data_IF_118993854225
#
_entry.id   IF_118993854225
#
_cell.length_a   1.000
_cell.length_b   1.000
_cell.length_c   1.000
_cell.angle_alpha   90.00
_cell.angle_beta   90.00
_cell.angle_gamma   90.00
#
_symmetry.space_group_name_H-M   'P 1'
#
loop_
_entity.id
_entity.type
_entity.pdbx_description
1 polymer ?
#
# COMPACT_ATOMS: atom_id res chain seq x y z
N UNK A 1 -8.84 -7.09 -21.36
CA UNK A 1 -9.05 -6.36 -20.14
C UNK A 1 -9.79 -4.93 -20.74
N UNK A 2 -10.67 -4.58 -19.96
CA UNK A 2 -11.14 -2.96 -19.94
C UNK A 2 -10.25 -1.93 -18.65
N UNK A 3 -10.17 -0.72 -19.86
CA UNK A 3 -8.74 0.28 -18.72
C UNK A 3 -9.51 1.78 -18.50
N UNK A 4 -10.85 1.05 -19.37
CA UNK A 4 -11.92 2.51 -18.69
C UNK A 4 -11.76 3.73 -17.57
N UNK A 5 -11.36 2.77 -16.19
CA UNK A 5 -11.03 3.40 -15.20
C UNK A 5 -10.05 3.94 -14.89
N UNK A 6 -8.71 3.52 -16.07
CA UNK A 6 -7.72 3.94 -15.94
C UNK A 6 -7.17 5.51 -16.79
N UNK A 7 -7.78 5.06 -17.72
CA UNK A 7 -8.28 6.53 -18.33
C UNK A 7 -8.59 7.75 -18.06
N UNK A 8 -9.28 7.56 -16.84
CA UNK A 8 -9.76 8.55 -16.19
C UNK A 8 -8.95 8.75 -15.14
N UNK A 9 -8.08 7.84 -14.48
CA UNK A 9 -7.24 8.19 -13.67
C UNK A 9 -5.74 9.12 -14.17
N UNK A 10 -5.55 8.73 -15.28
CA UNK A 10 -4.22 9.60 -16.22
C UNK A 10 -5.23 10.78 -16.17
N UNK A 11 -6.29 11.06 -17.03
CA UNK A 11 -6.53 12.32 -17.02
C UNK A 11 -7.03 13.33 -15.71
N UNK A 12 -7.46 12.98 -14.74
CA UNK A 12 -8.39 13.75 -13.46
C UNK A 12 -7.63 13.52 -12.71
N UNK A 13 -6.64 12.16 -12.12
CA UNK A 13 -6.44 11.88 -10.75
C UNK A 13 -6.91 10.64 -10.54
N UNK A 14 -6.72 10.35 -8.73
CA UNK A 14 -7.30 9.68 -7.98
C UNK A 14 -8.60 10.09 -7.95
N UNK A 15 -9.98 9.58 -7.21
CA UNK A 15 -11.06 10.25 -6.91
C UNK A 15 -10.79 11.24 -5.32
N UNK A 16 -11.56 12.55 -5.17
CA UNK A 16 -10.99 12.90 -4.11
C UNK A 16 -11.24 12.61 -3.04
N UNK A 17 -10.56 12.80 -2.02
CA UNK A 17 -10.79 12.44 -0.15
C UNK A 17 -11.41 13.07 -0.12
N UNK A 18 -12.40 13.09 1.01
CA UNK A 18 -13.70 13.88 1.71
C UNK A 18 -12.45 14.08 2.60
N UNK A 19 -13.22 15.49 3.84
CA UNK A 19 -12.63 15.63 4.50
C UNK A 19 -12.31 15.11 5.64
N UNK A 20 -10.99 14.94 5.76
CA UNK A 20 -10.07 14.79 7.21
C UNK A 20 -10.42 15.38 8.60
N UNK A 21 -11.08 13.87 9.57
CA UNK A 21 -11.13 14.33 10.79
C UNK A 21 -9.84 15.26 11.63
N UNK A 22 -9.20 14.60 11.26
CA UNK A 22 -7.53 15.02 11.84
C UNK A 22 -6.32 14.75 10.65
N UNK A 23 -5.75 15.82 10.17
CA UNK A 23 -4.26 15.41 9.60
C UNK A 23 -2.98 15.92 9.78
N UNK A 24 -2.06 15.99 9.73
CA UNK A 24 -0.58 16.51 9.58
C UNK A 24 0.66 15.81 9.55
N UNK A 25 1.68 16.17 10.17
CA UNK A 25 2.63 15.21 10.52
C UNK A 25 3.48 14.82 11.44
N UNK A 26 4.52 13.85 11.64
CA UNK A 26 5.08 13.57 12.87
C UNK A 26 6.51 13.74 12.13
N UNK A 27 7.44 13.96 13.06
CA UNK A 27 9.05 13.17 12.55
C UNK A 27 9.10 12.01 13.05
N UNK A 28 9.44 11.52 12.48
CA UNK A 28 10.70 9.99 12.43
C UNK A 28 11.86 10.23 11.19
N UNK A 29 12.90 9.89 12.34
CA UNK A 29 14.02 9.40 11.99
C UNK A 29 14.76 9.96 11.12
N UNK A 30 14.73 11.84 10.95
CA UNK A 30 15.31 12.83 9.78
C UNK A 30 14.07 12.95 8.39
N UNK A 31 12.83 12.32 8.69
CA UNK A 31 11.69 12.55 8.22
C UNK A 31 10.62 13.10 8.61
N UNK A 32 9.64 13.83 7.73
CA UNK A 32 8.17 14.23 8.23
C UNK A 32 7.52 13.30 7.02
N UNK A 33 6.33 12.58 8.11
CA UNK A 33 5.56 11.50 7.52
C UNK A 33 4.10 12.14 7.83
N UNK A 34 3.78 12.66 6.55
CA UNK A 34 2.43 13.11 6.92
C UNK A 34 1.10 11.81 6.99
N UNK A 35 0.39 12.56 7.52
CA UNK A 35 -1.37 11.30 7.33
C UNK A 35 -2.25 12.14 7.70
N UNK A 36 -2.85 11.14 7.35
CA UNK A 36 -4.85 11.89 7.67
C UNK A 36 -5.65 10.54 8.07
N UNK A 37 -6.61 10.97 8.83
CA UNK A 37 -7.82 10.07 9.60
C UNK A 37 -8.92 10.42 8.90
N UNK A 38 -10.09 9.77 8.54
CA UNK A 38 -11.18 9.76 8.02
C UNK A 38 -11.99 8.92 9.01
N UNK A 39 -13.38 9.90 9.16
CA UNK A 39 -14.60 9.00 9.79
C UNK A 39 -14.32 8.15 11.36
N UNK A 40 -14.85 7.28 11.77
CA UNK A 40 -14.61 6.96 13.60
C UNK A 40 -14.84 5.27 13.11
N UNK A 41 -14.87 4.55 14.11
CA UNK A 41 -14.62 3.18 14.64
C UNK A 41 -13.39 2.64 14.35
N UNK A 42 -13.40 1.37 14.48
CA UNK A 42 -12.32 0.09 14.09
C UNK A 42 -11.31 0.60 13.25
N UNK A 43 -10.06 1.02 13.60
CA UNK A 43 -9.16 1.96 12.80
C UNK A 43 -8.37 0.33 11.49
N UNK A 44 -8.18 1.47 10.52
CA UNK A 44 -7.48 0.43 9.42
C UNK A 44 -6.22 1.47 8.39
N UNK A 45 -5.53 1.36 8.63
CA UNK A 45 -4.31 1.64 7.56
C UNK A 45 -4.33 1.49 6.12
N UNK A 46 -4.15 2.18 5.25
CA UNK A 46 -4.41 2.20 3.61
C UNK A 46 -2.59 2.63 3.71
N UNK A 47 -1.97 1.50 3.08
CA UNK A 47 -0.58 1.58 2.37
C UNK A 47 -0.72 1.67 1.09
N UNK A 48 0.29 2.73 0.40
CA UNK A 48 -0.20 2.73 -1.00
C UNK A 48 1.32 2.30 -1.56
N UNK A 49 1.22 2.35 -2.63
CA UNK A 49 2.35 1.38 -3.82
C UNK A 49 3.26 2.40 -3.98
N UNK A 50 4.76 1.80 -4.45
CA UNK A 50 5.76 2.67 -4.74
C UNK A 50 5.39 3.62 -6.01
N UNK A 51 6.21 4.88 -5.61
CA UNK A 51 5.54 6.46 -6.90
C UNK A 51 4.14 6.76 -6.62
N UNK A 52 3.64 6.43 -5.54
CA UNK A 52 2.36 6.52 -5.28
C UNK A 52 2.36 7.29 -4.39
N UNK A 53 0.67 7.91 -3.92
CA UNK A 53 0.74 8.72 -2.40
C UNK A 53 -0.97 8.07 -1.91
N UNK A 54 -0.89 8.36 -0.70
CA UNK A 54 -2.10 8.51 0.03
C UNK A 54 -3.57 9.12 -1.08
N UNK A 55 -3.38 9.51 -2.20
CA UNK A 55 -4.31 10.34 -2.37
C UNK A 55 -4.94 9.25 -3.69
N UNK A 56 -4.17 7.86 -3.35
CA UNK A 56 -4.94 6.95 -4.15
C UNK A 56 -5.80 6.28 -3.91
N UNK A 57 -6.07 6.16 -2.87
CA UNK A 57 -6.81 5.70 -1.62
C UNK A 57 -8.29 6.06 -1.58
N UNK A 58 -8.42 7.35 -2.82
CA UNK A 58 -10.14 7.72 -3.08
C UNK A 58 -10.96 7.09 -2.46
N UNK A 59 -11.39 6.13 -3.48
CA UNK A 59 -12.00 5.10 -3.70
C UNK A 59 -13.07 4.34 -2.38
N UNK A 60 -11.71 4.36 -1.73
CA UNK A 60 -11.42 3.07 -0.94
C UNK A 60 -11.67 3.93 0.60
N UNK A 61 -11.20 5.23 0.95
CA UNK A 61 -11.59 5.92 1.69
C UNK A 61 -13.07 5.82 2.22
N UNK A 62 -13.57 6.48 0.85
CA UNK A 62 -14.95 6.66 0.97
C UNK A 62 -16.07 5.43 1.08
N UNK A 63 -15.77 4.32 0.68
CA UNK A 63 -16.34 3.13 0.93
C UNK A 63 -16.10 2.40 2.07
N UNK A 64 -15.22 2.45 2.87
CA UNK A 64 -14.58 2.43 4.15
C UNK A 64 -15.10 2.87 5.01
N UNK A 65 -15.04 4.31 4.87
CA UNK A 65 -15.77 5.32 6.26
C UNK A 65 -17.23 4.90 5.97
N UNK A 66 -17.81 4.94 5.26
CA UNK A 66 -19.35 4.11 4.59
C UNK A 66 -19.90 3.19 5.56
N UNK A 67 -19.07 1.84 5.53
CA UNK A 67 -19.05 1.14 6.30
C UNK A 67 -18.66 1.00 8.09
N UNK A 68 -18.37 1.90 8.34
CA UNK A 68 -18.31 2.60 10.06
C UNK A 68 -16.60 2.64 10.22
N UNK A 69 -15.83 2.44 9.44
CA UNK A 69 -14.15 2.37 9.76
C UNK A 69 -13.11 3.39 10.30
N UNK A 70 -12.67 3.55 11.14
CA UNK A 70 -11.34 4.45 11.05
C UNK A 70 -10.43 4.57 9.56
N UNK A 71 -10.38 5.09 8.97
CA UNK A 71 -9.31 5.53 7.77
C UNK A 71 -8.39 5.92 8.13
N UNK A 72 -7.49 5.53 8.30
CA UNK A 72 -5.92 6.20 8.41
C UNK A 72 -4.87 6.04 7.16
N UNK A 73 -4.96 6.96 6.63
CA UNK A 73 -3.53 7.56 5.22
C UNK A 73 -2.75 8.20 5.54
N UNK A 74 -1.12 7.24 5.08
CA UNK A 74 -0.21 7.92 5.29
C UNK A 74 0.62 7.81 3.74
N UNK A 75 1.17 8.73 4.12
CA UNK A 75 2.29 8.83 2.25
C UNK A 75 3.75 8.27 2.91
N UNK A 76 3.84 7.44 2.69
CA UNK A 76 5.58 6.81 2.77
C UNK A 76 6.83 7.65 2.37
N UNK A 77 7.80 7.65 3.35
CA UNK A 77 9.20 8.50 3.33
C UNK A 77 9.52 8.85 1.83
N UNK A 78 9.40 10.25 1.59
CA UNK A 78 9.76 10.66 0.49
C UNK A 78 8.79 10.59 -0.53
N UNK A 79 7.55 9.84 -0.52
CA UNK A 79 6.17 10.14 -1.50
C UNK A 79 5.02 11.24 -0.78
N UNK A 80 4.57 11.66 -1.69
CA UNK A 80 3.47 12.48 -1.74
C UNK A 80 3.94 14.05 -1.02
N UNK A 81 3.41 14.33 0.23
CA UNK A 81 3.47 14.80 1.29
C UNK A 81 4.63 14.88 2.70
N UNK A 82 5.31 13.54 2.01
CA UNK A 82 6.30 13.30 3.19
C UNK A 82 7.77 13.52 2.83
N UNK A 83 8.47 13.67 3.69
CA UNK A 83 9.60 14.13 3.03
C UNK A 83 10.55 13.22 3.31
N UNK A 84 11.77 13.06 3.28
CA UNK A 84 13.04 11.89 3.21
C UNK A 84 14.24 12.96 3.59
N UNK A 85 15.09 11.88 4.20
CA UNK A 85 16.53 12.01 4.37
C UNK A 85 17.30 12.09 3.52
N UNK A 86 18.90 11.76 3.80
CA UNK A 86 20.01 10.53 2.78
C UNK A 86 20.27 9.91 2.39
N UNK A 87 19.35 9.00 3.55
CA UNK A 87 19.37 7.78 3.58
C UNK A 87 18.88 6.92 2.55
N UNK A 88 19.47 5.70 2.55
CA UNK A 88 18.28 5.00 1.14
C UNK A 88 16.76 4.23 2.03
N UNK A 89 16.47 4.22 1.39
CA UNK A 89 14.88 3.57 1.15
C UNK A 89 14.82 2.35 2.04
N UNK A 90 14.47 1.47 3.16
CA UNK A 90 14.16 0.58 3.26
C UNK A 90 12.61 0.71 4.05
N UNK A 91 12.11 -1.26 3.34
CA UNK A 91 10.72 -0.99 3.84
C UNK A 91 10.55 -1.43 5.42
N UNK A 92 11.62 -1.55 6.05
CA UNK A 92 11.03 -1.49 7.65
C UNK A 92 11.81 0.19 8.31
N UNK A 93 12.11 0.89 7.47
CA UNK A 93 12.19 2.44 8.26
C UNK A 93 10.99 2.68 7.71
N UNK A 94 10.80 2.66 6.23
CA UNK A 94 8.53 2.56 6.61
C UNK A 94 7.74 2.40 6.86
N UNK A 95 8.01 1.37 7.61
CA UNK A 95 7.43 0.30 8.36
C UNK A 95 7.48 0.68 9.94
N UNK A 96 8.75 1.71 10.56
CA UNK A 96 8.34 2.08 11.66
C UNK A 96 7.90 3.78 11.50
N UNK A 97 8.01 4.06 10.18
CA UNK A 97 6.94 5.64 10.20
C UNK A 97 5.27 5.55 9.86
N UNK A 98 5.06 3.96 10.04
CA UNK A 98 3.95 3.95 10.27
C UNK A 98 3.29 3.49 12.02
N UNK A 99 4.20 3.01 12.78
CA UNK A 99 4.41 2.81 13.98
C UNK A 99 3.90 4.40 14.93
N UNK A 100 5.19 5.60 14.30
CA UNK A 100 5.09 6.77 14.99
C UNK A 100 3.56 7.44 14.58
N UNK A 101 3.24 7.12 13.44
CA UNK A 101 1.78 7.43 13.41
C UNK A 101 0.68 7.00 13.60
N UNK A 102 0.97 5.40 13.77
CA UNK A 102 -0.29 5.21 15.00
C UNK A 102 0.19 5.55 16.13
N UNK A 103 1.30 5.43 16.78
CA UNK A 103 1.46 6.40 18.57
C UNK A 103 0.61 7.68 18.32
N UNK A 104 1.36 9.01 17.69
CA UNK A 104 0.88 9.88 17.35
C UNK A 104 -0.74 9.83 17.36
N UNK A 105 -1.96 9.08 16.72
CA UNK A 105 -3.05 9.07 16.74
C UNK A 105 -3.82 7.92 17.93
N UNK A 106 -2.57 7.11 18.50
CA UNK A 106 -3.27 6.61 19.72
C UNK A 106 -4.32 5.21 19.25
N UNK A 107 -3.42 4.67 18.51
CA UNK A 107 -3.89 3.75 18.01
C UNK A 107 -3.03 2.36 18.69
N UNK A 108 -3.85 1.29 19.50
CA UNK A 108 -2.96 0.35 19.83
C UNK A 108 -3.05 -0.27 18.82
N UNK A 109 -3.99 -0.53 18.14
CA UNK A 109 -4.17 -2.02 17.41
C UNK A 109 -4.85 -1.33 16.07
N UNK A 110 -4.44 -1.74 14.62
CA UNK A 110 -4.99 -1.58 13.27
C UNK A 110 -4.84 -2.74 12.45
N UNK A 111 -5.75 -2.95 11.45
CA UNK A 111 -5.66 -3.67 10.48
C UNK A 111 -5.17 -3.04 9.22
N UNK A 112 -4.17 -3.72 8.29
CA UNK A 112 -3.66 -2.75 7.47
C UNK A 112 -3.61 -3.01 6.17
N UNK A 113 -3.94 -2.17 5.48
CA UNK A 113 -3.99 -2.50 3.62
C UNK A 113 -2.68 -2.25 2.99
N UNK A 114 -2.22 -2.95 2.27
CA UNK A 114 -1.41 -2.69 1.47
C UNK A 114 -1.37 -3.36 -0.21
N UNK A 115 -1.17 -1.84 -0.61
CA UNK A 115 -0.85 -2.34 -2.05
C UNK A 115 0.69 -2.09 -2.47
N UNK A 116 1.26 -3.10 -3.43
CA UNK A 116 2.67 -3.24 -3.74
C UNK A 116 3.41 -2.93 -2.61
N UNK A 117 4.63 -1.79 -2.56
CA UNK A 117 5.41 -1.61 -1.52
C UNK A 117 4.32 -1.61 -0.22
N UNK A 118 3.06 -0.64 0.35
CA UNK A 118 2.34 -1.01 1.29
C UNK A 118 2.11 -2.29 1.77
N UNK A 119 2.20 -2.95 0.68
CA UNK A 119 1.89 -4.66 0.97
C UNK A 119 2.91 -5.12 1.90
N UNK A 120 4.01 -4.82 1.16
CA UNK A 120 5.61 -5.28 1.70
C UNK A 120 5.23 -4.54 3.70
N UNK A 121 5.36 -3.36 3.52
CA UNK A 121 5.52 -2.60 4.83
C UNK A 121 4.71 -3.59 5.87
N UNK A 122 3.08 -3.49 5.50
CA UNK A 122 1.97 -4.44 5.92
C UNK A 122 2.47 -5.63 6.53
N UNK A 123 3.21 -6.38 5.87
CA UNK A 123 3.58 -7.47 6.15
C UNK A 123 4.48 -7.74 7.07
N UNK A 124 5.98 -6.70 7.03
CA UNK A 124 6.82 -6.71 7.85
C UNK A 124 6.13 -5.84 9.30
N UNK A 125 5.54 -5.31 9.18
CA UNK A 125 4.10 -4.95 10.67
C UNK A 125 3.78 -6.15 10.86
N UNK A 126 3.53 -6.82 10.61
CA UNK A 126 2.74 -8.32 11.02
C UNK A 126 3.51 -9.22 11.21
N UNK A 127 4.71 -9.17 11.26
CA UNK A 127 5.71 -9.89 11.16
C UNK A 127 6.41 -9.31 12.51
N UNK A 128 6.77 -8.48 12.40
CA UNK A 128 7.65 -7.45 13.76
C UNK A 128 7.06 -6.97 14.71
N UNK A 129 5.55 -7.09 14.63
CA UNK A 129 4.72 -6.03 15.58
C UNK A 129 3.49 -7.02 15.93
N UNK A 130 3.11 -8.24 15.76
CA UNK A 130 2.11 -8.68 15.67
C UNK A 130 0.89 -7.83 16.86
N UNK A 131 1.76 -7.47 17.93
CA UNK A 131 0.84 -7.22 19.10
C UNK A 131 -0.17 -5.67 18.40
N UNK A 132 0.47 -5.10 17.71
CA UNK A 132 -0.56 -3.82 16.69
C UNK A 132 -0.71 -4.26 15.70
N UNK A 133 -1.16 -5.03 14.94
CA UNK A 133 -1.59 -5.32 14.04
C UNK A 133 -2.95 -6.33 14.23
N UNK A 134 -3.78 -6.11 13.80
CA UNK A 134 -5.11 -7.04 13.80
C UNK A 134 -5.55 -8.03 12.57
N UNK A 135 -4.83 -7.74 11.58
CA UNK A 135 -4.53 -8.32 10.05
C UNK A 135 -4.10 -7.77 8.91
N UNK A 136 -3.36 -8.26 7.93
CA UNK A 136 -2.60 -7.95 6.73
C UNK A 136 -3.61 -8.33 5.36
N UNK A 137 -4.40 -7.27 4.54
CA UNK A 137 -4.89 -7.15 3.71
C UNK A 137 -3.06 -6.64 2.53
N UNK A 138 -3.16 -7.77 2.38
CA UNK A 138 -1.99 -7.94 1.35
C UNK A 138 -1.82 -8.23 -0.17
N UNK A 139 -1.88 -6.87 -1.21
CA UNK A 139 -2.01 -6.68 -2.38
C UNK A 139 -0.89 -6.50 -3.45
N UNK A 140 -1.30 -7.01 -4.10
CA UNK A 140 0.45 -7.39 -5.77
C UNK A 140 1.45 -7.23 -5.00
N UNK A 141 2.45 -7.68 -4.27
CA UNK A 141 3.91 -7.31 -3.89
C UNK A 141 4.43 -8.78 -3.74
N UNK A 142 5.49 -8.99 -3.58
CA UNK A 142 6.65 -10.14 -3.31
C UNK A 142 6.93 -9.67 -1.99
N UNK A 143 7.97 -11.17 -1.51
CA UNK A 143 8.27 -10.96 0.00
C UNK A 143 9.96 -11.12 -0.47
N UNK A 144 10.12 -12.05 -1.48
CA UNK A 144 11.48 -11.91 -1.91
C UNK A 144 12.23 -11.24 -3.37
N UNK A 145 13.40 -10.97 -4.09
CA UNK A 145 13.34 -10.59 -5.44
C UNK A 145 12.86 -11.58 -6.53
N UNK A 146 12.55 -13.30 -6.19
CA UNK A 146 12.26 -14.10 -6.99
C UNK A 146 10.65 -14.14 -7.53
N UNK A 147 9.78 -13.41 -6.69
CA UNK A 147 8.55 -12.96 -7.37
C UNK A 147 8.38 -12.09 -8.07
N UNK A 148 8.86 -11.12 -8.56
CA UNK A 148 8.93 -10.16 -9.24
C UNK A 148 8.96 -10.81 -10.70
N UNK A 149 8.13 -10.65 -11.70
CA UNK A 149 8.11 -10.60 -13.45
C UNK A 149 9.52 -9.72 -13.44
N UNK A 150 9.84 -10.15 -14.82
CA UNK A 150 10.88 -8.87 -15.94
C UNK A 150 9.94 -7.91 -15.99
N UNK A 151 10.39 -7.17 -15.86
CA UNK A 151 9.94 -5.55 -16.09
C UNK A 151 9.57 -5.01 -18.00
N UNK A 152 8.73 -5.18 -18.07
CA UNK A 152 7.95 -4.66 -19.62
C UNK A 152 6.76 -3.81 -19.61
N UNK A 153 7.30 -2.35 -20.16
CA UNK A 153 6.86 -1.13 -19.75
C UNK A 153 5.30 -1.48 -21.19
N UNK A 154 4.19 -1.37 -20.25
CA UNK A 154 2.75 -1.36 -20.70
C UNK A 154 2.39 -0.24 -21.11
N UNK A 155 1.61 0.09 -22.02
CA UNK A 155 0.20 1.18 -21.75
C UNK A 155 -0.29 1.70 -20.20
N UNK A 156 -0.54 1.10 -19.71
CA UNK A 156 -1.10 0.50 -18.30
C UNK A 156 -0.21 1.38 -17.45
N UNK A 157 0.61 0.85 -17.21
CA UNK A 157 2.02 1.57 -16.58
C UNK A 157 2.40 2.79 -17.06
N UNK A 158 2.55 2.76 -18.20
CA UNK A 158 2.59 4.39 -18.77
C UNK A 158 1.93 5.65 -18.35
N UNK A 159 0.47 5.29 -18.13
CA UNK A 159 -0.25 6.08 -17.94
C UNK A 159 -0.42 6.04 -16.41
N UNK A 160 -0.26 5.25 -15.35
CA UNK A 160 -0.11 5.25 -14.49
C UNK A 160 1.28 6.09 -13.58
N UNK A 161 2.12 5.87 -14.22
CA UNK A 161 3.95 6.43 -14.40
C UNK A 161 3.49 7.78 -14.26
N UNK A 162 2.75 8.37 -15.83
CA UNK A 162 2.89 9.79 -15.91
C UNK A 162 1.70 10.57 -15.11
N UNK A 163 0.83 9.90 -14.79
CA UNK A 163 0.01 10.31 -13.64
C UNK A 163 1.16 10.64 -12.41
N UNK A 164 1.85 9.55 -11.54
CA UNK A 164 2.67 9.73 -10.38
C UNK A 164 3.50 10.80 -10.73
N UNK A 165 4.16 10.86 -11.70
CA UNK A 165 5.14 12.19 -11.80
C UNK A 165 4.16 13.40 -11.84
N UNK A 166 3.07 13.84 -12.26
CA UNK A 166 2.35 14.61 -12.18
C UNK A 166 2.10 15.09 -10.94
N UNK A 167 1.62 14.40 -9.79
CA UNK A 167 0.74 14.18 -8.72
C UNK A 167 2.36 14.54 -7.70
N UNK A 168 3.53 13.78 -7.66
CA UNK A 168 4.93 14.17 -7.19
C UNK A 168 5.02 15.87 -7.34
N UNK A 169 4.59 16.48 -8.91
CA UNK A 169 5.18 17.67 -8.46
C UNK A 169 4.45 18.57 -8.26
N UNK A 170 3.20 18.38 -8.06
CA UNK A 170 2.27 19.20 -6.93
C UNK A 170 1.95 18.61 -5.33
N UNK A 171 2.77 17.71 -5.31
CA UNK A 171 2.63 17.47 -3.47
C UNK A 171 4.07 17.29 -3.17
N UNK A 172 5.02 17.09 -3.51
CA UNK A 172 6.09 16.78 -2.96
C UNK A 172 6.95 17.95 -2.73
N UNK A 173 7.60 17.92 -1.51
CA UNK A 173 8.33 19.59 -1.10
C UNK A 173 9.91 19.52 -1.77
N UNK A 174 10.17 18.44 -2.78
CA UNK A 174 11.17 18.70 -3.74
C UNK A 174 10.73 18.79 -5.66
N UNK A 175 9.89 18.72 -5.82
CA UNK A 175 9.16 18.65 -7.07
C UNK A 175 10.06 18.50 -8.57
N UNK A 176 11.11 18.89 -8.26
CA UNK A 176 12.13 19.03 -9.99
C UNK A 176 12.63 17.36 -9.38
N UNK A 177 12.62 16.79 -8.44
CA UNK A 177 13.67 15.16 -7.69
C UNK A 177 12.49 14.08 -8.30
N UNK A 178 11.64 14.05 -9.43
CA UNK A 178 11.47 12.67 -9.28
C UNK A 178 11.82 11.93 -10.12
N UNK A 179 13.30 12.03 -11.10
CA UNK A 179 13.72 11.17 -11.46
C UNK A 179 14.71 10.15 -10.29
N UNK A 180 15.63 10.97 -9.37
CA UNK A 180 15.87 10.92 -8.60
C UNK A 180 15.20 9.71 -7.40
N UNK A 181 14.33 10.42 -6.97
CA UNK A 181 12.92 9.56 -6.39
C UNK A 181 12.49 8.12 -6.50
N UNK A 182 12.47 8.31 -8.14
CA UNK A 182 12.19 7.09 -9.20
C UNK A 182 13.23 5.69 -9.03
N UNK A 183 14.80 6.67 -8.45
CA UNK A 183 15.81 5.42 -8.86
C UNK A 183 16.44 4.82 -7.88
N UNK A 184 15.66 5.81 -6.28
CA UNK A 184 16.25 5.33 -5.01
C UNK A 184 14.87 4.35 -4.62
N UNK A 185 13.72 4.24 -5.28
CA UNK A 185 12.91 3.58 -5.00
C UNK A 185 13.19 2.45 -5.72
N UNK A 186 13.53 2.61 -6.78
CA UNK A 186 13.70 1.23 -8.13
C UNK A 186 14.78 0.42 -7.51
N UNK A 187 16.19 1.25 -6.44
CA UNK A 187 17.14 0.52 -5.89
C UNK A 187 16.53 -0.42 -4.43
N UNK A 188 15.78 0.39 -4.16
CA UNK A 188 14.85 -0.59 -2.87
C UNK A 188 14.05 -1.89 -3.16
N UNK A 189 13.46 -1.55 -4.24
CA UNK A 189 12.76 -2.60 -4.75
C UNK A 189 13.39 -3.47 -5.09
N UNK A 190 14.43 -3.06 -5.55
CA UNK A 190 15.18 -4.56 -6.59
C UNK A 190 16.24 -4.74 -5.17
N UNK A 191 16.65 -4.66 -4.38
CA UNK A 191 16.92 -5.17 -3.05
C UNK A 191 16.50 -5.67 -1.73
N UNK A 192 15.19 -5.48 -1.65
CA UNK A 192 14.69 -5.69 -0.84
C UNK A 192 12.95 -6.05 -1.54
N UNK A 193 12.56 -6.81 -0.34
CA UNK A 193 12.03 -7.24 1.08
C UNK A 193 13.12 -8.72 0.54
N UNK A 194 13.50 -8.87 1.59
CA UNK A 194 14.43 -10.80 1.59
C UNK A 194 13.64 -11.46 2.59
N UNK A 195 12.56 -11.94 2.45
CA UNK A 195 12.00 -13.00 3.41
C UNK A 195 11.37 -14.33 2.98
N UNK A 196 12.18 -15.16 3.74
CA UNK A 196 12.41 -16.61 3.78
C UNK A 196 11.29 -16.91 3.60
N UNK A 197 11.04 -18.54 3.90
CA UNK A 197 9.63 -19.15 4.02
C UNK A 197 9.62 -19.66 5.53
N UNK A 198 10.42 -19.55 5.80
CA UNK A 198 11.02 -19.93 7.64
C UNK A 198 10.35 -18.62 8.02
N UNK A 199 10.37 -16.94 7.60
CA UNK A 199 10.69 -15.85 8.07
C UNK A 199 8.53 -15.92 7.74
N UNK A 200 8.28 -15.92 6.72
CA UNK A 200 7.11 -16.22 6.72
C UNK A 200 5.95 -17.13 7.57
N UNK A 201 6.30 -18.18 7.72
CA UNK A 201 5.74 -19.03 8.75
C UNK A 201 6.43 -18.39 10.02
N UNK A 202 6.78 -17.16 10.72
CA UNK A 202 6.52 -16.41 11.65
C UNK A 202 5.25 -15.70 12.16
N UNK A 203 4.69 -15.55 10.66
CA UNK A 203 3.37 -14.77 10.37
C UNK A 203 2.35 -15.22 11.25
N UNK A 204 1.80 -14.55 12.20
CA UNK A 204 0.65 -15.07 13.57
C UNK A 204 -0.98 -14.12 13.22
N UNK A 205 -0.72 -12.96 12.66
CA UNK A 205 -1.94 -12.34 12.33
C UNK A 205 -2.52 -13.02 10.83
N UNK A 206 -3.86 -12.62 11.31
CA UNK A 206 -4.93 -13.39 9.96
C UNK A 206 -4.11 -12.32 8.96
N UNK A 207 -4.06 -13.04 7.78
CA UNK A 207 -3.45 -12.63 6.39
C UNK A 207 -4.52 -12.93 5.02
N UNK A 208 -4.66 -11.86 4.41
CA UNK A 208 -4.98 -12.38 2.99
C UNK A 208 -4.63 -11.75 1.79
N UNK A 209 -3.81 -13.07 1.03
CA UNK A 209 -3.00 -12.75 -0.01
C UNK A 209 -3.56 -12.55 -0.74
N UNK A 210 -3.49 -11.29 -1.75
CA UNK A 210 -4.51 -10.90 -3.19
C UNK A 210 -3.62 -10.36 -3.87
N UNK A 211 -4.04 -10.56 -5.83
CA UNK A 211 -3.72 -10.58 -6.64
C UNK A 211 -4.10 -10.27 -8.03
N UNK A 212 -3.96 -9.76 -8.91
CA UNK A 212 -4.51 -9.21 -9.64
C UNK A 212 -4.50 -10.29 -10.69
N UNK A 213 -5.37 -10.74 -11.75
CA UNK A 213 -5.01 -12.04 -12.94
C UNK A 213 -4.30 -11.44 -14.18
N UNK A 214 -4.22 -10.05 -14.51
CA UNK A 214 -3.09 -9.85 -14.92
C UNK A 214 -2.36 -8.76 -14.23
N UNK A 215 -1.97 -9.00 -13.40
CA UNK A 215 -0.71 -8.25 -12.75
C UNK A 215 0.21 -8.18 -13.59
N UNK A 216 1.38 -6.68 -13.62
CA UNK A 216 2.30 -6.37 -14.72
C UNK A 216 3.43 -6.65 -13.98
N UNK A 217 3.88 -6.89 -12.46
CA UNK A 217 4.62 -6.68 -11.75
C UNK A 217 5.13 -8.41 -10.89
N UNK A 218 4.35 -8.96 -10.63
CA UNK A 218 3.74 -10.06 -9.24
C UNK A 218 4.10 -10.94 -10.13
N UNK A 219 4.76 -12.08 -9.80
CA UNK A 219 4.08 -13.81 -10.17
C UNK A 219 3.04 -14.15 -9.66
N UNK A 220 2.15 -14.82 -10.43
CA UNK A 220 1.07 -15.59 -9.76
C UNK A 220 1.81 -16.94 -8.48
N UNK A 221 2.35 -17.55 -9.15
CA UNK A 221 3.34 -17.79 -8.24
C UNK A 221 3.66 -17.88 -7.10
N UNK A 222 4.09 -16.74 -6.87
CA UNK A 222 4.22 -15.85 -5.55
C UNK A 222 3.46 -15.79 -4.42
N UNK A 223 2.59 -15.36 -5.00
CA UNK A 223 0.95 -14.72 -4.34
C UNK A 223 0.32 -16.55 -3.87
N UNK A 224 0.98 -17.25 -4.98
CA UNK A 224 0.45 -18.41 -4.29
C UNK A 224 1.77 -19.13 -3.29
N UNK A 225 2.93 -19.54 -3.44
CA UNK A 225 3.81 -19.52 -2.32
C UNK A 225 3.93 -18.87 -1.22
N UNK A 226 3.40 -17.19 -0.83
CA UNK A 226 2.86 -16.50 -0.15
C UNK A 226 1.87 -17.27 0.86
N UNK A 227 0.42 -17.63 0.21
CA UNK A 227 -0.32 -18.30 0.93
C UNK A 227 -0.27 -19.52 1.63
N UNK A 228 0.82 -20.18 0.64
CA UNK A 228 1.29 -21.84 1.52
C UNK A 228 2.16 -21.62 2.54
N UNK A 229 3.01 -20.62 2.57
CA UNK A 229 4.46 -20.32 3.42
C UNK A 229 3.65 -19.61 4.99
N UNK A 230 2.93 -18.98 4.68
CA UNK A 230 1.44 -17.78 5.67
C UNK A 230 0.94 -18.78 6.27
N UNK A 231 0.89 -18.79 7.79
CA UNK A 231 0.01 -19.87 8.40
C UNK A 231 -1.76 -19.56 8.38
N UNK A 232 -2.21 -20.20 8.07
CA UNK A 232 -3.55 -19.80 7.86
C UNK A 232 -4.01 -18.50 6.79
N UNK A 233 -3.48 -18.10 5.80
CA UNK A 233 -3.59 -17.16 4.82
C UNK A 233 -4.17 -17.86 4.01
N UNK A 234 -5.49 -16.27 3.61
CA UNK A 234 -5.94 -17.04 2.28
C UNK A 234 -5.56 -16.38 1.20
N UNK A 235 -5.83 -16.92 -0.20
CA UNK A 235 -5.31 -16.36 -1.45
C UNK A 235 -6.83 -16.12 -1.96
N UNK A 236 -6.81 -14.78 -2.62
CA UNK A 236 -7.73 -14.21 -3.49
C UNK A 236 -7.18 -13.69 -4.75
N UNK A 237 -7.98 -14.25 -5.81
CA UNK A 237 -7.35 -13.65 -7.39
C UNK A 237 -8.21 -12.75 -8.23
N UNK A 238 -8.06 -11.83 -8.20
CA UNK A 238 -9.06 -10.49 -8.17
C UNK A 238 -9.32 -10.56 -10.09
N UNK A 239 -10.56 -10.97 -10.94
CA UNK A 239 -10.39 -11.24 -11.99
C UNK A 239 -10.35 -10.20 -12.83
N UNK A 240 -9.75 -9.89 -14.02
CA UNK A 240 -10.55 -9.06 -15.10
C UNK A 240 -9.28 -7.96 -14.93
N UNK A 241 -8.69 -7.91 -13.52
CA UNK A 241 -8.09 -6.63 -13.43
C UNK A 241 -6.07 -6.48 -13.36
N UNK A 242 -6.03 -5.49 -13.49
CA UNK A 242 -4.22 -5.24 -13.35
C UNK A 242 -3.87 -5.38 -12.26
N UNK A 243 -2.33 -4.58 -11.99
CA UNK A 243 -2.12 -4.74 -10.59
C UNK A 243 -2.40 -3.17 -10.29
N UNK A 244 -3.18 -2.52 -10.82
CA UNK A 244 -3.75 -0.67 -10.65
C UNK A 244 -5.64 -1.37 -10.17
N UNK A 245 -5.82 -2.18 -9.10
CA UNK A 245 -6.93 -2.73 -9.05
C UNK A 245 -7.41 -1.63 -8.32
N UNK A 246 -6.86 -1.28 -7.15
CA UNK A 246 -7.60 -0.36 -6.48
C UNK A 246 -8.17 1.07 -7.15
N UNK A 247 -7.48 0.99 -8.49
CA UNK A 247 -8.37 2.89 -9.11
C UNK A 247 -9.09 2.20 -10.45
N UNK A 248 -8.78 0.91 -10.92
CA UNK A 248 -9.30 0.29 -11.93
C UNK A 248 -11.04 -0.39 -11.98
N UNK A 249 -11.25 -1.42 -10.71
CA UNK A 249 -11.88 -1.80 -10.28
C UNK A 249 -12.52 -1.75 -8.54
N UNK A 250 -12.19 -0.19 -8.10
CA UNK A 250 -12.56 0.28 -6.92
C UNK A 250 -13.78 -0.70 -6.11
N UNK A 251 -15.19 -0.76 -7.21
CA UNK A 251 -16.02 -1.76 -6.13
C UNK A 251 -15.67 -3.08 -5.56
N UNK A 252 -14.56 -3.96 -7.13
CA UNK A 252 -13.96 -5.14 -6.65
C UNK A 252 -13.13 -5.47 -5.92
N UNK A 253 -12.23 -4.22 -5.84
CA UNK A 253 -11.15 -4.19 -4.74
C UNK A 253 -11.77 -4.02 -2.83
N UNK A 254 -12.85 -3.03 -3.52
CA UNK A 254 -13.38 -2.75 -1.75
C UNK A 254 -14.28 -3.68 -1.36
N UNK A 255 -14.68 -4.49 -2.21
CA UNK A 255 -15.36 -6.01 -1.87
C UNK A 255 -14.83 -6.85 -1.08
N UNK A 256 -13.76 -7.45 -1.48
CA UNK A 256 -12.51 -7.92 -1.35
C UNK A 256 -11.76 -7.38 0.63
N UNK A 257 -11.96 -6.07 0.21
CA UNK A 257 -11.04 -5.30 1.41
C UNK A 257 -12.19 -5.47 2.80
N UNK A 258 -13.47 -5.53 2.61
CA UNK A 258 -14.55 -5.45 3.60
C UNK A 258 -14.73 -6.63 4.05
N UNK A 259 -14.55 -7.46 3.22
CA UNK A 259 -15.13 -8.68 3.31
C UNK A 259 -13.82 -9.54 4.90
N UNK A 260 -12.71 -8.73 4.16
CA UNK A 260 -10.94 -9.06 4.98
C UNK A 260 -11.40 -8.69 6.61
N UNK A 261 -12.14 -6.95 6.05
CA UNK A 261 -11.92 -6.40 7.55
C UNK A 261 -13.13 -6.91 8.22
N UNK A 262 -14.01 -7.34 8.22
CA UNK A 262 -15.02 -8.05 8.64
C UNK A 262 -14.61 -9.35 9.87
N UNK A 263 -13.76 -9.88 9.17
CA UNK A 263 -13.20 -11.11 10.04
C UNK A 263 -12.21 -10.77 10.78
N UNK A 264 -11.41 -9.81 10.96
CA UNK A 264 -10.49 -8.84 12.17
C UNK A 264 -10.51 -7.90 12.61
N UNK A 265 -11.94 -7.01 12.06
CA UNK A 265 -11.94 -6.38 13.00
C UNK A 265 -13.75 -6.56 13.28
N UNK A 266 -14.56 -6.64 13.94
CA UNK A 266 -15.54 -7.75 14.55
C UNK A 266 -16.49 -5.85 14.97
#
# INVERSE_FOLDING_TARGET
MQDDDLEKFEADGPAALPASTVEGYVENDGARIWYASYGAGPPVILLHGGLGHSGNWGYQVSALVGSGYRVVLIDSRGHGRSTRDSRPYTYELMASDVLVVMDTLSLEKSAVVGWSDGACIAMILGIKYPGRISGVFFFGCNMDPSGTKEFEFTPIIGRCFGRHKKDYALLSSTPDQFDEFCDAVALMMKTEPNYSGADLAQVHVPVVIVQSEHDEFIKREHAEYLAQNIPGADLIILPGVSHFAPLQRPDQFNSAVLAFLRKVLP
#
